data_IF_504863160611
#
_entry.id   IF_504863160611
#
_cell.length_a   1.000
_cell.length_b   1.000
_cell.length_c   1.000
_cell.angle_alpha   90.00
_cell.angle_beta   90.00
_cell.angle_gamma   90.00
#
_symmetry.space_group_name_H-M   'P 1'
#
loop_
_entity.id
_entity.type
_entity.pdbx_description
1 polymer ?
#
# COMPACT_ATOMS: atom_id res chain seq x y z
N UNK A 1 -18.83 -9.86 2.46
CA UNK A 1 -17.32 -8.96 2.60
C UNK A 1 -17.51 -7.94 2.90
N UNK A 2 -17.12 -7.32 3.90
CA UNK A 2 -17.37 -6.02 5.30
C UNK A 2 -16.17 -5.05 5.02
N UNK A 3 -16.37 -4.07 4.60
CA UNK A 3 -15.07 -3.24 4.11
C UNK A 3 -14.93 -2.04 5.95
N UNK A 4 -14.02 -2.91 6.07
CA UNK A 4 -13.92 -1.88 8.05
C UNK A 4 -13.24 -0.62 7.43
N UNK A 5 -12.14 -0.18 8.39
CA UNK A 5 -11.80 1.19 8.68
C UNK A 5 -10.96 1.38 7.36
N UNK A 6 -10.50 2.73 7.25
CA UNK A 6 -9.63 3.40 6.53
C UNK A 6 -8.08 2.94 6.67
N UNK A 7 -6.74 2.44 6.23
CA UNK A 7 -6.29 1.88 6.78
C UNK A 7 -4.77 2.67 6.57
N UNK A 8 -4.92 3.41 5.61
CA UNK A 8 -3.50 4.88 4.91
C UNK A 8 -4.02 5.00 3.58
N UNK A 9 -3.18 6.23 3.38
CA UNK A 9 -2.51 6.92 2.18
C UNK A 9 -1.43 6.46 1.71
N UNK A 10 -0.93 6.33 0.81
CA UNK A 10 0.25 6.01 -0.03
C UNK A 10 0.64 7.11 -0.32
N UNK A 11 2.01 7.57 0.51
CA UNK A 11 2.42 8.72 -0.50
C UNK A 11 3.83 8.75 -1.14
N UNK A 12 3.90 9.13 -2.77
CA UNK A 12 4.89 8.47 -3.35
C UNK A 12 5.95 9.64 -3.22
N UNK A 13 7.21 9.31 -3.28
CA UNK A 13 8.25 10.56 -3.00
C UNK A 13 9.55 9.36 -3.92
N UNK A 14 10.33 10.26 -4.02
CA UNK A 14 11.95 9.60 -4.94
C UNK A 14 12.54 8.89 -3.95
N UNK A 15 13.82 7.82 -4.38
CA UNK A 15 14.10 7.31 -3.79
C UNK A 15 15.49 8.02 -2.68
N UNK A 16 15.65 8.89 -3.48
CA UNK A 16 16.59 10.02 -2.59
C UNK A 16 15.97 10.82 -1.24
N UNK A 17 14.62 10.83 -1.85
CA UNK A 17 14.07 11.20 -0.83
C UNK A 17 13.31 11.52 0.53
N UNK A 18 13.19 9.90 0.59
CA UNK A 18 12.18 8.93 1.43
C UNK A 18 12.57 8.91 2.53
N UNK A 19 13.96 9.45 2.84
CA UNK A 19 14.99 8.99 4.36
C UNK A 19 14.60 10.43 4.91
N UNK A 20 14.35 11.45 4.15
CA UNK A 20 13.86 12.78 4.62
C UNK A 20 12.56 13.25 4.94
N UNK A 21 11.96 12.49 4.28
CA UNK A 21 10.22 12.44 4.17
C UNK A 21 10.40 12.15 5.46
N UNK A 22 10.70 11.07 5.67
CA UNK A 22 10.34 10.06 6.95
C UNK A 22 10.46 11.07 8.14
N UNK A 23 11.71 11.66 8.08
CA UNK A 23 12.66 11.85 9.56
C UNK A 23 11.44 13.77 9.79
N UNK A 24 11.22 14.34 8.64
CA UNK A 24 10.97 15.56 8.68
C UNK A 24 8.91 14.91 9.37
N UNK A 25 8.88 14.36 8.46
CA UNK A 25 7.09 13.68 8.67
C UNK A 25 7.02 13.62 10.55
N UNK A 26 7.88 12.94 11.12
CA UNK A 26 7.89 12.51 12.06
C UNK A 26 8.36 13.56 13.16
N UNK A 27 9.35 14.37 12.75
CA UNK A 27 9.45 15.45 13.74
C UNK A 27 8.70 16.65 13.80
N UNK A 28 7.67 17.21 12.18
CA UNK A 28 6.69 17.94 12.19
C UNK A 28 5.36 17.43 13.24
N UNK A 29 4.97 15.78 12.96
CA UNK A 29 3.81 15.65 13.06
C UNK A 29 3.42 15.07 14.41
N UNK A 30 4.74 14.48 14.65
CA UNK A 30 4.81 13.56 15.49
C UNK A 30 4.05 11.95 14.87
N UNK A 31 4.50 11.72 13.93
CA UNK A 31 4.56 9.95 13.49
C UNK A 31 5.33 9.22 13.83
N UNK A 32 4.94 8.27 13.78
CA UNK A 32 6.35 6.88 14.17
C UNK A 32 6.64 6.12 13.10
N UNK A 33 6.82 6.60 11.72
CA UNK A 33 7.11 6.10 10.60
C UNK A 33 8.71 5.12 11.06
N UNK A 34 8.46 4.31 10.78
CA UNK A 34 10.16 3.22 10.75
C UNK A 34 10.96 3.95 9.81
N UNK A 35 12.44 3.26 9.88
CA UNK A 35 13.12 3.43 8.91
C UNK A 35 12.78 3.27 7.68
N UNK A 36 13.29 3.37 6.09
CA UNK A 36 12.19 2.80 5.02
C UNK A 36 13.07 1.53 4.90
N UNK A 37 12.73 0.81 4.42
CA UNK A 37 13.50 -0.66 4.29
C UNK A 37 12.23 -1.47 2.54
N UNK A 38 13.36 -2.12 2.30
CA UNK A 38 12.91 -2.56 0.62
C UNK A 38 11.58 -3.70 0.97
N UNK A 39 10.63 -4.23 0.47
CA UNK A 39 9.36 -5.04 0.21
C UNK A 39 10.10 -5.78 -0.55
N UNK A 40 9.77 -7.64 -0.12
CA UNK A 40 9.59 -8.32 -1.13
C UNK A 40 8.92 -8.53 -2.20
N UNK A 41 9.42 -8.54 -2.90
CA UNK A 41 8.44 -8.63 -4.60
C UNK A 41 8.39 -8.03 -5.40
N UNK A 42 8.52 -6.59 -4.78
CA UNK A 42 7.99 -5.31 -4.47
C UNK A 42 9.57 -4.03 -5.11
N UNK A 43 9.40 -3.65 -6.21
CA UNK A 43 10.73 -2.86 -6.64
C UNK A 43 10.38 -1.57 -5.57
N UNK A 44 10.00 -1.21 -4.34
CA UNK A 44 10.13 0.14 -3.50
C UNK A 44 10.58 -0.19 -2.45
N UNK A 45 10.86 0.67 -1.92
CA UNK A 45 11.27 1.15 -0.50
C UNK A 45 9.92 2.06 0.40
N UNK A 46 9.79 1.38 1.76
CA UNK A 46 8.28 1.58 2.28
C UNK A 46 8.60 2.18 4.03
N UNK A 47 8.31 2.76 4.06
CA UNK A 47 7.57 3.42 5.56
C UNK A 47 5.81 3.82 5.55
N UNK A 48 5.46 2.72 7.02
CA UNK A 48 4.58 2.78 7.29
C UNK A 48 3.93 3.49 8.50
N UNK A 49 3.44 4.07 9.35
CA UNK A 49 2.86 4.63 10.38
C UNK A 49 1.51 4.06 10.27
N UNK A 50 0.85 3.08 10.93
CA UNK A 50 -0.43 2.44 10.95
C UNK A 50 -1.19 3.16 11.66
N UNK A 51 -0.67 3.88 12.62
CA UNK A 51 -1.65 4.63 13.55
C UNK A 51 -1.72 6.35 12.86
N UNK A 52 -0.67 6.56 12.47
CA UNK A 52 -0.84 7.68 11.37
C UNK A 52 -1.65 7.60 10.31
N UNK A 53 -1.74 6.60 9.55
CA UNK A 53 -2.59 6.51 8.72
C UNK A 53 -1.94 6.89 7.49
N UNK A 54 -0.36 7.10 7.06
CA UNK A 54 0.44 6.88 6.36
C UNK A 54 1.38 6.35 5.78
N UNK A 55 1.60 5.73 4.71
CA UNK A 55 2.77 5.33 4.36
C UNK A 55 3.50 5.91 3.30
N UNK A 56 5.37 6.13 3.14
CA UNK A 56 5.69 6.49 2.10
C UNK A 56 5.99 5.53 1.62
N UNK A 57 6.65 5.29 -0.44
CA UNK A 57 6.67 4.83 -0.85
C UNK A 57 7.72 5.16 -1.65
N UNK A 58 8.84 5.07 -2.43
CA UNK A 58 9.29 5.23 -2.96
C UNK A 58 10.05 4.16 -3.91
N UNK A 59 10.28 4.26 -5.24
CA UNK A 59 10.42 3.32 -6.59
C UNK A 59 11.97 3.05 -6.23
N UNK A 60 12.67 2.08 -6.21
CA UNK A 60 13.70 1.55 -6.16
C UNK A 60 14.33 1.62 -7.67
N UNK A 61 15.58 2.47 -8.31
CA UNK A 61 15.85 2.64 -9.47
C UNK A 61 14.76 3.16 -10.49
N UNK A 62 13.43 3.68 -9.97
CA UNK A 62 12.66 4.15 -10.89
C UNK A 62 11.46 3.54 -11.54
N UNK A 63 11.99 1.88 -11.11
CA UNK A 63 10.80 1.18 -11.44
C UNK A 63 9.58 0.54 -11.32
N UNK A 64 8.87 0.12 -11.52
CA UNK A 64 7.54 -0.28 -11.38
C UNK A 64 6.38 0.71 -11.91
N UNK A 65 5.35 0.63 -11.34
CA UNK A 65 4.26 1.43 -11.37
C UNK A 65 4.55 2.77 -10.90
N UNK A 66 5.08 3.06 -9.51
CA UNK A 66 4.89 3.98 -8.93
C UNK A 66 6.26 4.75 -9.33
N UNK A 67 7.44 4.30 -10.34
CA UNK A 67 8.47 4.79 -10.68
C UNK A 67 8.43 5.42 -12.33
N UNK A 68 6.99 4.79 -13.05
CA UNK A 68 6.48 5.15 -14.04
C UNK A 68 5.53 6.23 -13.77
N UNK A 69 4.97 6.54 -13.05
CA UNK A 69 3.99 7.75 -12.15
C UNK A 69 5.23 8.64 -11.80
N UNK A 70 5.87 8.76 -11.00
CA UNK A 70 7.43 9.73 -10.99
C UNK A 70 7.22 9.86 -12.39
N UNK A 71 8.04 9.81 -12.68
CA UNK A 71 8.68 9.86 -14.60
C UNK A 71 7.53 11.02 -15.24
N UNK A 72 6.07 10.55 -15.06
CA UNK A 72 5.08 11.05 -15.48
C UNK A 72 4.89 12.62 -15.04
N UNK A 73 4.57 12.61 -13.62
CA UNK A 73 4.09 13.71 -12.79
C UNK A 73 5.11 14.03 -11.59
N UNK A 74 6.14 13.39 -11.61
CA UNK A 74 7.10 13.89 -10.76
C UNK A 74 6.78 13.55 -9.13
N UNK A 75 7.56 13.98 -8.07
CA UNK A 75 7.12 13.47 -6.57
C UNK A 75 6.35 14.13 -6.17
N UNK A 76 5.59 13.94 -5.27
CA UNK A 76 4.68 14.21 -4.09
C UNK A 76 2.88 13.83 -4.52
N UNK A 77 3.05 12.40 -5.22
CA UNK A 77 1.75 11.87 -5.29
C UNK A 77 1.41 11.28 -4.32
N UNK A 78 0.08 11.61 -4.56
CA UNK A 78 -0.77 10.75 -3.75
C UNK A 78 -0.97 9.29 -4.28
N UNK A 79 -0.75 8.20 -4.05
CA UNK A 79 -0.72 6.40 -4.99
C UNK A 79 -1.83 6.30 -4.10
N UNK A 80 -2.27 4.63 -3.50
CA UNK A 80 -3.20 4.53 -3.29
C UNK A 80 -4.23 4.68 -2.11
N UNK A 81 -5.52 4.76 -2.15
CA UNK A 81 -6.02 4.95 -0.67
C UNK A 81 -6.36 3.22 -0.16
N UNK A 82 -5.84 2.96 1.04
CA UNK A 82 -6.33 1.58 1.47
C UNK A 82 -7.33 1.66 2.34
N UNK A 83 -8.09 0.60 2.20
CA UNK A 83 -9.36 0.32 3.21
C UNK A 83 -8.82 -0.91 3.53
N UNK A 84 -9.50 -1.42 4.66
CA UNK A 84 -9.10 -3.27 5.61
C UNK A 84 -10.39 -3.91 5.15
N UNK A 85 -10.63 -4.90 4.59
CA UNK A 85 -11.45 -5.99 4.34
C UNK A 85 -11.36 -7.15 5.01
N UNK A 86 -12.16 -7.69 5.35
CA UNK A 86 -11.92 -9.10 6.24
C UNK A 86 -12.20 -10.67 5.42
N UNK A 87 -12.45 -10.32 4.44
CA UNK A 87 -12.60 -11.38 2.97
C UNK A 87 -12.57 -11.52 1.97
N UNK A 88 -10.84 -11.65 1.12
CA UNK A 88 -10.73 -11.07 0.03
C UNK A 88 -11.23 -12.12 -1.14
N UNK A 89 -12.30 -13.67 -0.74
CA UNK A 89 -12.89 -14.23 -1.79
C UNK A 89 -13.64 -13.16 -1.65
N UNK A 90 -14.64 -13.58 -0.86
CA UNK A 90 -16.28 -12.27 -0.98
C UNK A 90 -15.92 -11.14 -1.51
N UNK A 91 -14.54 -10.34 -1.09
CA UNK A 91 -14.41 -9.12 -2.28
C UNK A 91 -14.44 -9.02 -3.46
N UNK A 92 -13.32 -9.90 -3.51
CA UNK A 92 -13.37 -10.49 -5.46
C UNK A 92 -14.85 -10.70 -6.10
N UNK A 93 -15.86 -11.59 -5.16
CA UNK A 93 -16.64 -11.83 -6.00
C UNK A 93 -17.41 -10.69 -6.43
N UNK A 94 -17.83 -9.97 -4.72
CA UNK A 94 -18.55 -9.04 -4.48
C UNK A 94 -18.13 -7.89 -5.78
N UNK A 95 -17.02 -7.43 -6.20
CA UNK A 95 -16.50 -6.44 -7.28
C UNK A 95 -16.82 -7.41 -8.89
N UNK A 96 -16.93 -8.69 -8.98
CA UNK A 96 -17.20 -9.06 -10.63
C UNK A 96 -18.41 -8.44 -10.63
N UNK A 97 -19.40 -8.94 -9.45
CA UNK A 97 -20.53 -9.00 -9.88
C UNK A 97 -21.27 -7.72 -10.16
N UNK A 98 -20.48 -6.38 -9.53
CA UNK A 98 -20.56 -5.08 -9.93
C UNK A 98 -19.55 -4.69 -10.76
N UNK A 99 -18.94 -5.80 -11.80
CA UNK A 99 -18.34 -5.48 -13.10
C UNK A 99 -16.88 -4.25 -12.15
N UNK A 100 -16.51 -4.48 -11.49
CA UNK A 100 -15.73 -3.75 -10.78
C UNK A 100 -14.20 -4.39 -11.33
N UNK A 101 -13.17 -4.06 -11.93
CA UNK A 101 -11.81 -4.47 -12.34
C UNK A 101 -10.67 -4.53 -11.18
N UNK A 102 -10.12 -5.96 -10.81
CA UNK A 102 -9.06 -5.89 -10.33
C UNK A 102 -8.13 -5.51 -11.18
N UNK A 103 -6.84 -4.48 -11.09
CA UNK A 103 -6.21 -4.18 -11.68
C UNK A 103 -4.28 -5.45 -11.52
N UNK A 104 -4.42 -5.07 -10.29
CA UNK A 104 -3.33 -5.90 -9.59
C UNK A 104 -3.84 -6.62 -8.18
N UNK A 105 -2.96 -7.82 -7.76
CA UNK A 105 -3.00 -8.37 -6.77
C UNK A 105 -1.61 -8.64 -6.56
N UNK A 106 -1.97 -7.73 -4.99
CA UNK A 106 -0.48 -8.40 -4.21
C UNK A 106 -0.56 -9.57 -2.98
N UNK A 107 0.61 -10.76 -2.71
CA UNK A 107 0.29 -11.45 -1.45
C UNK A 107 1.50 -11.73 -1.19
N UNK A 108 2.01 -10.69 0.18
CA UNK A 108 3.44 -10.70 0.89
C UNK A 108 3.87 -11.80 1.08
N UNK A 109 2.39 -13.34 1.28
CA UNK A 109 3.14 -14.56 1.40
C UNK A 109 3.92 -15.12 0.71
N UNK A 110 3.85 -14.77 -0.96
CA UNK A 110 4.68 -15.19 -2.15
C UNK A 110 6.08 -15.16 -1.89
N UNK A 111 6.49 -14.11 -1.27
CA UNK A 111 7.90 -13.64 -1.78
C UNK A 111 8.15 -13.60 0.14
N UNK A 112 7.95 -13.81 1.08
CA UNK A 112 7.75 -13.62 2.16
C UNK A 112 8.67 -15.36 3.27
N UNK A 113 9.55 -15.67 3.52
CA UNK A 113 10.14 -16.57 4.18
C UNK A 113 10.12 -16.07 5.77
N UNK A 114 9.31 -15.43 6.32
CA UNK A 114 9.48 -14.98 7.28
C UNK A 114 7.90 -15.37 7.94
N UNK A 115 7.56 -16.45 8.27
CA UNK A 115 6.35 -16.79 9.07
C UNK A 115 5.53 -15.79 10.16
N UNK A 116 6.56 -15.11 10.71
CA UNK A 116 6.24 -14.54 12.12
C UNK A 116 6.11 -12.92 11.51
N UNK A 117 6.07 -12.70 10.03
CA UNK A 117 5.67 -11.45 9.66
C UNK A 117 4.12 -11.30 9.23
N UNK A 118 3.28 -10.13 9.32
CA UNK A 118 1.86 -10.24 8.92
C UNK A 118 2.16 -10.32 7.29
N UNK A 119 0.97 -10.85 7.49
CA UNK A 119 0.87 -11.38 5.63
C UNK A 119 -0.34 -10.48 5.35
N UNK A 120 -0.35 -9.42 4.48
CA UNK A 120 -0.79 -8.72 3.96
C UNK A 120 -1.21 -9.52 2.39
N UNK A 121 -2.18 -9.17 2.10
CA UNK A 121 -3.05 -9.32 1.11
C UNK A 121 -3.70 -8.22 0.13
N UNK A 122 -3.26 -7.97 -1.05
CA UNK A 122 -4.22 -6.33 -1.37
C UNK A 122 -4.78 -6.75 -3.03
N UNK A 123 -6.04 -6.60 -3.16
CA UNK A 123 -6.74 -6.10 -4.26
C UNK A 123 -6.88 -4.72 -4.67
N UNK A 124 -5.87 -4.49 -5.54
CA UNK A 124 -5.79 -3.20 -6.33
C UNK A 124 -6.82 -2.95 -7.65
N UNK A 125 -7.35 -2.11 -7.60
CA UNK A 125 -8.56 -1.78 -7.99
C UNK A 125 -7.96 -0.84 -9.73
N UNK A 126 -8.70 -1.05 -10.50
CA UNK A 126 -8.74 -0.35 -11.52
C UNK A 126 -9.03 1.13 -11.65
N UNK A 127 -8.21 2.13 -11.49
CA UNK A 127 -8.25 3.56 -11.00
C UNK A 127 -9.08 4.25 -12.26
N UNK A 128 -9.65 3.54 -13.35
CA UNK A 128 -10.13 4.15 -14.19
C UNK A 128 -12.16 4.14 -14.22
N UNK A 129 -12.28 3.23 -12.97
CA UNK A 129 -13.54 3.29 -12.91
C UNK A 129 -13.34 4.15 -11.22
N UNK A 130 -12.74 4.33 -10.81
CA UNK A 130 -12.77 5.44 -9.97
C UNK A 130 -12.35 6.67 -10.34
N UNK A 131 -12.36 7.48 -10.78
CA UNK A 131 -12.32 8.93 -11.22
C UNK A 131 -10.25 9.21 -10.82
N UNK A 132 -9.87 7.84 -11.50
CA UNK A 132 -8.31 8.13 -11.48
C UNK A 132 -7.75 7.70 -10.31
N UNK A 133 -8.58 8.13 -8.96
CA UNK A 133 -7.80 7.30 -7.58
C UNK A 133 -7.48 6.05 -7.60
N UNK A 134 -6.55 5.89 -7.01
CA UNK A 134 -5.68 4.54 -6.88
C UNK A 134 -6.80 4.25 -5.42
N UNK A 135 -7.65 2.79 -5.65
CA UNK A 135 -8.00 2.29 -4.24
C UNK A 135 -7.74 0.57 -4.11
N UNK A 136 -7.35 0.68 -2.91
CA UNK A 136 -7.15 -0.85 -2.62
C UNK A 136 -7.44 -1.28 -1.38
N UNK A 137 -7.81 -2.45 -1.62
CA UNK A 137 -8.56 -3.29 -0.37
C UNK A 137 -7.76 -4.34 -0.30
N UNK A 138 -7.54 -4.22 1.41
CA UNK A 138 -6.34 -4.95 2.09
C UNK A 138 -7.34 -5.97 3.15
N UNK A 139 -6.33 -7.09 3.23
CA UNK A 139 -6.31 -7.65 4.68
C UNK A 139 -5.17 -7.85 5.12
N UNK A 140 -5.30 -7.90 6.38
CA UNK A 140 -3.76 -7.78 6.93
C UNK A 140 -4.23 -8.66 8.46
N UNK A 141 -3.64 -9.73 8.25
CA UNK A 141 -3.33 -11.03 9.48
C UNK A 141 -2.12 -10.63 10.00
N UNK A 142 -2.08 -10.44 11.41
CA UNK A 142 -0.93 -11.03 12.33
C UNK A 142 -0.95 -11.93 12.47
N UNK A 143 0.14 -12.62 13.17
CA UNK A 143 0.41 -13.75 13.67
C UNK A 143 0.14 -13.85 14.86
N UNK A 144 -0.60 -14.99 15.34
CA UNK A 144 -1.13 -14.96 16.82
C UNK A 144 -2.83 -14.88 16.93
N UNK A 145 -3.46 -13.49 15.78
CA UNK A 145 -5.14 -13.27 15.18
C UNK A 145 -5.49 -14.28 14.68
N UNK A 146 -6.11 -15.35 15.73
CA UNK A 146 -6.93 -16.36 15.00
C UNK A 146 -8.62 -15.90 15.77
N UNK A 147 -8.73 -14.67 14.55
CA UNK A 147 -10.23 -14.79 14.68
C UNK A 147 -11.43 -15.60 14.13
#
# INVERSE_FOLDING_TARGET
>A
MKIGPFNRVELVVREDEIHDAVKQFNELLGLHLPKPHAIAGVPVLSATDFDGFIEFVAPINGEGPFGARLAEHGPGQIGPLVWEIDDVDAAREWLAERGFRIRYEYDSAAGNADEQAAHVYQLCLDPTQWFGFSVTLMRRTVPGDRS
#
